data_IF_211544076669
#
_entry.id   IF_211544076669
#
_cell.length_a   1.000
_cell.length_b   1.000
_cell.length_c   1.000
_cell.angle_alpha   90.00
_cell.angle_beta   90.00
_cell.angle_gamma   90.00
#
_symmetry.space_group_name_H-M   'P 1'
#
loop_
_entity.id
_entity.type
_entity.pdbx_description
1 polymer ?
#
# COMPACT_ATOMS: atom_id res chain seq x y z
N UNK A 1 37.28 38.40 -23.46
CA UNK A 1 36.80 38.24 -24.73
C UNK A 1 36.76 36.94 -25.60
N UNK A 2 35.25 36.31 -25.91
CA UNK A 2 35.24 35.46 -26.54
C UNK A 2 34.06 34.26 -25.17
N UNK A 3 33.13 33.87 -25.77
CA UNK A 3 31.87 34.74 -26.78
C UNK A 3 30.78 33.32 -26.18
N UNK A 4 29.50 33.24 -25.81
CA UNK A 4 28.75 32.45 -25.67
C UNK A 4 27.56 32.32 -26.97
N UNK A 5 27.35 30.70 -27.38
CA UNK A 5 26.44 30.97 -28.12
C UNK A 5 24.65 30.17 -27.70
N UNK A 6 24.16 31.60 -27.63
CA UNK A 6 22.71 31.34 -27.68
C UNK A 6 22.25 30.25 -28.45
N UNK A 7 21.39 29.25 -28.05
CA UNK A 7 20.76 28.67 -29.07
C UNK A 7 19.17 28.79 -28.34
N UNK A 8 18.68 29.18 -29.70
CA UNK A 8 17.00 29.15 -29.50
C UNK A 8 16.07 28.35 -29.25
N UNK A 9 14.85 28.76 -28.36
CA UNK A 9 14.59 27.56 -28.61
C UNK A 9 13.37 26.88 -29.66
N UNK A 10 13.32 25.37 -29.19
CA UNK A 10 12.36 24.71 -30.16
C UNK A 10 10.96 24.55 -28.68
N UNK A 11 10.15 25.24 -28.77
CA UNK A 11 8.84 24.33 -28.25
C UNK A 11 8.16 23.43 -29.08
N UNK A 12 8.15 22.11 -28.68
CA UNK A 12 7.27 21.11 -29.27
C UNK A 12 6.67 20.75 -28.30
N UNK A 13 5.33 20.91 -27.81
CA UNK A 13 4.30 19.96 -27.12
C UNK A 13 4.18 18.79 -27.32
N UNK A 14 4.64 18.16 -26.37
CA UNK A 14 4.61 16.79 -26.25
C UNK A 14 3.19 16.35 -25.59
N UNK A 15 2.16 16.33 -26.02
CA UNK A 15 0.70 15.83 -25.96
C UNK A 15 0.49 15.18 -24.53
N UNK A 16 0.03 15.58 -24.16
CA UNK A 16 -1.44 15.02 -22.77
C UNK A 16 -1.95 13.77 -23.23
N UNK A 17 -1.03 12.65 -23.09
CA UNK A 17 -2.05 11.90 -23.48
C UNK A 17 -2.32 10.77 -22.22
N UNK A 18 -2.90 11.24 -21.53
CA UNK A 18 -3.23 10.49 -20.33
C UNK A 18 -4.48 9.93 -20.49
N UNK A 19 -4.19 8.39 -20.92
CA UNK A 19 -6.15 7.67 -20.27
C UNK A 19 -6.19 7.70 -18.49
N UNK A 20 -6.85 8.91 -18.08
CA UNK A 20 -7.71 8.76 -17.30
C UNK A 20 -8.74 7.28 -17.12
N UNK A 21 -8.41 5.88 -16.63
CA UNK A 21 -9.52 5.34 -16.43
C UNK A 21 -9.04 5.22 -15.39
N UNK A 22 -8.98 5.65 -14.13
CA UNK A 22 -9.29 5.49 -12.75
C UNK A 22 -10.81 5.95 -12.36
N UNK A 23 -11.72 4.83 -13.29
CA UNK A 23 -13.37 4.98 -12.57
C UNK A 23 -13.63 3.31 -12.59
N UNK A 24 -13.75 3.16 -11.37
CA UNK A 24 -14.19 2.02 -10.91
C UNK A 24 -14.66 2.35 -9.18
N UNK A 25 -15.38 3.71 -9.00
CA UNK A 25 -16.20 3.99 -7.94
C UNK A 25 -17.66 3.05 -8.69
N UNK A 26 -17.70 2.01 -7.30
CA UNK A 26 -18.75 1.13 -7.64
C UNK A 26 -19.89 1.58 -7.00
N UNK A 27 -20.83 1.94 -7.01
CA UNK A 27 -21.84 2.66 -6.13
C UNK A 27 -23.15 3.20 -7.28
N UNK A 28 -24.01 2.10 -7.36
CA UNK A 28 -25.66 1.98 -7.28
C UNK A 28 -26.33 2.00 -7.88
N UNK A 29 -27.01 0.69 -8.51
CA UNK A 29 -28.63 1.25 -8.80
C UNK A 29 -29.11 -0.05 -9.41
N UNK A 30 -30.41 -0.27 -8.45
CA UNK A 30 -31.44 -1.70 -7.88
C UNK A 30 -32.08 -2.02 -9.43
N UNK A 31 -32.06 -3.56 -9.24
CA UNK A 31 -33.38 -4.21 -9.33
C UNK A 31 -33.54 -5.46 -9.22
N UNK A 32 -34.68 -5.75 -8.61
CA UNK A 32 -34.74 -7.85 -7.77
C UNK A 32 -35.09 -8.75 -8.63
N UNK A 33 -34.10 -9.87 -8.72
CA UNK A 33 -34.94 -11.29 -8.99
C UNK A 33 -35.02 -11.79 -7.75
N UNK A 34 -35.80 -12.17 -7.34
CA UNK A 34 -36.69 -13.14 -6.58
C UNK A 34 -35.59 -14.40 -6.67
N UNK A 35 -35.33 -15.61 -6.06
CA UNK A 35 -35.47 -16.68 -5.88
C UNK A 35 -35.34 -17.14 -4.26
N UNK A 36 -36.26 -18.41 -4.51
CA UNK A 36 -37.01 -19.06 -3.12
C UNK A 36 -35.70 -19.75 -2.19
N UNK A 37 -35.59 -19.73 -1.04
CA UNK A 37 -35.78 -20.90 -0.18
C UNK A 37 -35.08 -22.24 -0.34
N UNK A 38 -33.98 -22.48 0.46
CA UNK A 38 -34.28 -23.23 1.88
C UNK A 38 -33.07 -23.70 2.45
N UNK A 39 -32.74 -23.26 3.82
CA UNK A 39 -32.52 -23.98 5.30
C UNK A 39 -31.42 -24.60 5.46
N UNK A 40 -31.19 -25.29 6.81
CA UNK A 40 -30.32 -24.63 7.82
C UNK A 40 -29.09 -25.16 8.25
N UNK A 41 -28.35 -24.76 8.86
CA UNK A 41 -27.45 -25.54 10.08
C UNK A 41 -27.30 -24.56 11.30
N UNK A 42 -27.11 -24.52 12.00
CA UNK A 42 -26.97 -23.99 13.70
C UNK A 42 -25.78 -24.67 14.23
N UNK A 43 -24.60 -23.65 14.62
CA UNK A 43 -24.10 -24.03 16.27
C UNK A 43 -23.05 -22.92 16.13
N UNK A 44 -23.92 -22.85 17.67
CA UNK A 44 -23.05 -22.10 18.69
C UNK A 44 -21.88 -22.73 19.27
N UNK A 45 -20.79 -21.03 19.51
CA UNK A 45 -19.56 -21.94 20.77
C UNK A 45 -19.15 -20.59 21.14
N UNK A 46 -18.96 -20.01 22.18
CA UNK A 46 -18.56 -19.01 22.73
C UNK A 46 -17.45 -19.38 23.34
N UNK A 47 -16.46 -18.46 23.26
CA UNK A 47 -15.00 -18.65 23.91
C UNK A 47 -14.54 -17.12 24.05
N UNK A 48 -14.71 -16.73 25.16
CA UNK A 48 -13.59 -15.22 25.81
C UNK A 48 -12.41 -14.88 25.44
N UNK A 49 -12.17 -13.53 26.32
CA UNK A 49 -11.25 -12.93 25.72
C UNK A 49 -9.74 -13.39 25.96
N UNK A 50 -8.50 -13.36 25.23
CA UNK A 50 -7.45 -13.41 25.43
C UNK A 50 -6.78 -12.02 25.48
N UNK A 51 -6.55 -11.65 26.79
CA UNK A 51 -5.11 -10.60 26.62
C UNK A 51 -3.89 -11.03 26.43
N UNK A 52 -3.43 -10.78 25.50
CA UNK A 52 -2.03 -11.60 25.02
C UNK A 52 -1.32 -10.08 24.92
N UNK A 53 -0.64 -9.55 26.18
CA UNK A 53 0.67 -8.81 26.41
C UNK A 53 1.88 -8.95 25.88
N UNK A 54 1.61 -8.64 24.44
CA UNK A 54 2.91 -8.66 23.96
C UNK A 54 3.60 -8.16 23.49
N UNK A 55 4.59 -7.71 25.10
CA UNK A 55 6.03 -6.85 25.01
C UNK A 55 6.77 -7.43 23.64
N UNK A 56 6.67 -6.07 22.89
CA UNK A 56 7.55 -5.97 21.59
C UNK A 56 8.92 -5.86 22.41
N UNK A 57 9.51 -7.42 22.85
CA UNK A 57 10.45 -7.25 23.11
C UNK A 57 11.46 -6.62 21.57
N UNK A 58 12.31 -5.81 21.67
CA UNK A 58 13.60 -5.55 20.44
C UNK A 58 14.13 -6.35 20.06
N UNK A 59 13.62 -6.83 18.99
CA UNK A 59 14.23 -7.70 18.40
C UNK A 59 15.53 -6.89 16.92
N UNK A 60 16.32 -6.64 17.70
CA UNK A 60 17.39 -5.98 17.45
C UNK A 60 18.55 -6.85 16.89
N UNK A 61 17.43 -8.22 16.04
CA UNK A 61 18.55 -9.03 15.00
C UNK A 61 19.08 -8.52 13.87
N UNK A 62 20.45 -7.46 14.45
CA UNK A 62 21.20 -7.59 13.45
C UNK A 62 22.05 -9.31 13.40
N UNK A 63 22.14 -8.60 11.96
CA UNK A 63 22.75 -10.33 11.26
C UNK A 63 22.52 -11.94 11.06
N UNK A 64 21.23 -11.91 10.20
CA UNK A 64 21.40 -13.10 9.20
C UNK A 64 20.85 -12.47 7.96
N UNK A 65 22.18 -13.01 6.95
CA UNK A 65 21.80 -11.64 5.90
C UNK A 65 20.66 -12.58 4.69
N UNK A 66 19.39 -12.88 5.67
CA UNK A 66 18.05 -13.58 5.30
C UNK A 66 17.00 -12.44 5.03
N UNK A 67 16.21 -12.61 4.29
CA UNK A 67 14.75 -11.33 3.92
C UNK A 67 14.50 -10.88 5.31
N UNK A 68 14.23 -9.31 4.74
CA UNK A 68 14.41 -8.85 5.97
C UNK A 68 12.92 -8.77 6.68
N UNK A 69 12.47 -8.68 7.94
CA UNK A 69 11.11 -9.15 8.49
C UNK A 69 10.01 -7.84 8.34
N UNK A 70 8.90 -8.22 8.28
CA UNK A 70 7.61 -7.76 8.19
C UNK A 70 7.63 -6.40 8.80
N UNK A 71 8.42 -6.29 9.81
CA UNK A 71 7.97 -4.58 10.78
C UNK A 71 9.45 -3.84 10.16
N UNK A 72 10.79 -4.66 9.44
CA UNK A 72 11.43 -3.90 8.75
C UNK A 72 11.13 -3.20 7.70
N UNK A 73 10.16 -3.78 6.76
CA UNK A 73 9.70 -3.64 5.28
C UNK A 73 8.99 -2.24 5.50
N UNK A 74 7.74 -2.38 6.78
CA UNK A 74 6.93 -1.74 6.81
C UNK A 74 7.60 -0.21 7.77
N UNK A 75 8.13 -0.70 8.48
CA UNK A 75 9.12 0.69 9.00
C UNK A 75 9.99 1.33 7.95
N UNK A 76 10.48 0.91 6.79
CA UNK A 76 11.17 1.29 6.31
C UNK A 76 10.06 2.23 4.68
N UNK A 77 9.16 1.59 4.69
CA UNK A 77 8.26 2.08 3.90
C UNK A 77 7.83 3.16 4.19
N UNK A 78 7.24 2.82 5.63
CA UNK A 78 7.26 4.70 6.42
C UNK A 78 7.48 5.43 6.60
N UNK A 79 8.92 5.53 6.61
CA UNK A 79 10.18 6.70 6.74
C UNK A 79 10.04 6.84 5.53
N UNK A 80 9.72 6.18 4.28
CA UNK A 80 10.22 6.84 2.69
C UNK A 80 8.83 7.97 2.77
N UNK A 81 7.65 7.47 2.93
CA UNK A 81 6.55 8.34 2.65
C UNK A 81 6.68 9.46 4.12
N UNK A 82 7.03 9.44 5.27
CA UNK A 82 7.03 10.43 5.96
C UNK A 82 8.06 11.45 5.35
N UNK A 83 9.44 10.86 5.19
CA UNK A 83 10.21 12.01 4.25
C UNK A 83 9.88 12.57 3.30
N UNK A 84 8.39 12.31 2.46
CA UNK A 84 8.14 12.83 1.58
C UNK A 84 6.48 14.16 2.07
N UNK A 85 6.46 13.91 3.34
CA UNK A 85 5.70 14.92 4.08
C UNK A 85 4.36 14.23 4.21
N UNK A 86 4.32 12.94 3.68
CA UNK A 86 2.91 12.17 4.22
C UNK A 86 2.67 11.67 5.94
N UNK A 87 1.59 11.92 6.39
CA UNK A 87 1.47 12.17 7.63
C UNK A 87 1.66 10.21 8.38
N UNK A 88 2.54 10.31 9.71
CA UNK A 88 3.02 8.86 9.71
C UNK A 88 1.92 8.08 10.27
N UNK A 89 1.00 8.74 10.64
CA UNK A 89 -0.50 7.79 10.77
C UNK A 89 -1.05 6.98 9.81
N UNK A 90 -1.21 7.71 8.98
CA UNK A 90 -1.83 7.03 8.12
C UNK A 90 -1.13 6.08 6.98
N UNK A 91 0.52 6.28 7.02
CA UNK A 91 1.52 5.79 6.41
C UNK A 91 1.54 4.30 7.28
N UNK A 92 1.68 4.62 8.67
CA UNK A 92 1.88 3.25 9.14
C UNK A 92 0.89 2.05 8.86
N UNK A 93 -0.46 2.29 9.18
CA UNK A 93 -1.83 1.60 8.58
C UNK A 93 -1.28 1.22 7.61
N UNK A 94 -1.09 1.66 6.44
CA UNK A 94 -1.02 1.07 4.82
C UNK A 94 0.72 0.28 5.14
N UNK A 95 1.59 0.86 5.53
CA UNK A 95 2.61 -0.17 5.50
C UNK A 95 2.94 -1.56 5.98
N UNK A 96 1.96 -0.74 7.42
CA UNK A 96 1.85 -2.71 8.03
C UNK A 96 0.90 -3.43 7.57
N UNK A 97 -0.08 -2.83 6.82
CA UNK A 97 -0.65 -3.81 5.73
C UNK A 97 -0.14 -4.15 4.49
N UNK A 98 0.46 -3.52 3.51
CA UNK A 98 1.08 -3.90 2.76
C UNK A 98 2.40 -5.09 3.11
N UNK A 99 2.78 -4.76 4.25
CA UNK A 99 4.53 -5.61 5.08
C UNK A 99 3.50 -6.94 5.03
N UNK A 100 2.10 -7.06 5.44
CA UNK A 100 1.23 -8.09 5.83
C UNK A 100 1.04 -8.95 4.57
N UNK A 101 0.00 -8.19 3.72
CA UNK A 101 -0.29 -8.55 2.63
C UNK A 101 0.79 -9.04 1.34
N UNK A 102 1.90 -8.32 1.61
CA UNK A 102 2.29 -8.02 -0.01
C UNK A 102 3.91 -9.00 0.41
N UNK A 103 4.28 -9.42 1.59
CA UNK A 103 5.40 -9.77 1.86
C UNK A 103 5.64 -11.05 1.31
N UNK A 104 4.86 -12.18 0.97
CA UNK A 104 4.50 -13.38 0.53
C UNK A 104 4.88 -13.34 -0.99
N UNK A 105 4.50 -12.12 -1.73
CA UNK A 105 4.00 -11.88 -3.11
C UNK A 105 5.69 -11.44 -3.63
N UNK A 106 6.05 -10.27 -3.09
CA UNK A 106 7.51 -9.72 -3.42
C UNK A 106 8.66 -10.42 -3.59
N UNK A 107 9.69 -10.24 -4.40
CA UNK A 107 11.00 -10.79 -4.36
C UNK A 107 11.61 -10.20 -3.13
N UNK A 108 13.03 -10.93 -2.39
CA UNK A 108 13.55 -10.40 -1.40
C UNK A 108 14.60 -9.10 -2.15
N UNK A 109 14.83 -8.69 -3.15
CA UNK A 109 15.22 -7.63 -3.84
C UNK A 109 14.59 -6.21 -3.54
N UNK A 110 13.03 -6.88 -3.60
CA UNK A 110 11.92 -5.53 -3.32
C UNK A 110 11.72 -5.58 -1.76
N UNK A 111 11.75 -6.52 -1.07
CA UNK A 111 11.74 -6.01 0.30
C UNK A 111 12.59 -5.27 1.08
N UNK A 112 14.15 -5.69 0.47
CA UNK A 112 15.45 -5.23 1.13
C UNK A 112 15.48 -3.71 0.17
N UNK A 113 14.45 -3.01 -0.86
CA UNK A 113 14.38 -1.74 -1.59
C UNK A 113 13.63 -1.08 -0.66
N UNK A 114 12.18 -1.87 -0.27
CA UNK A 114 11.49 -1.56 0.97
C UNK A 114 11.73 -1.27 2.06
N UNK A 115 12.54 -1.93 2.65
CA UNK A 115 13.46 -1.96 4.06
C UNK A 115 14.13 -0.67 3.85
N UNK A 116 14.76 0.00 2.85
CA UNK A 116 15.86 0.84 3.00
C UNK A 116 15.29 2.17 2.88
N UNK A 117 14.05 1.93 2.34
CA UNK A 117 12.55 3.44 1.65
C UNK A 117 13.11 3.69 -0.07
N UNK A 118 13.69 2.31 -0.56
CA UNK A 118 14.14 2.91 -1.98
C UNK A 118 13.11 2.06 -2.94
N UNK A 119 11.83 2.91 -2.65
CA UNK A 119 10.86 2.40 -4.01
C UNK A 119 10.86 2.76 -5.25
N UNK A 120 12.06 4.02 -5.50
CA UNK A 120 12.25 4.21 -7.67
C UNK A 120 13.26 2.74 -7.57
N UNK A 121 13.43 2.03 -6.72
CA UNK A 121 14.53 0.79 -7.41
C UNK A 121 13.67 -0.95 -7.23
N UNK A 122 12.13 -0.50 -7.09
CA UNK A 122 11.41 -2.03 -7.04
C UNK A 122 11.77 -2.56 -8.72
N UNK A 123 11.59 -3.78 -8.65
CA UNK A 123 11.14 -4.91 -9.41
C UNK A 123 10.10 -4.88 -10.14
N UNK A 124 10.58 -4.43 -11.32
CA UNK A 124 9.01 -3.88 -11.85
C UNK A 124 7.83 -4.73 -11.95
N UNK A 125 8.46 -6.06 -12.49
CA UNK A 125 7.29 -7.39 -11.82
C UNK A 125 6.47 -7.53 -10.41
N UNK A 126 7.15 -6.64 -9.66
CA UNK A 126 6.38 -6.08 -8.38
C UNK A 126 6.02 -5.28 -7.86
N UNK A 127 6.28 -4.19 -8.50
CA UNK A 127 5.78 -2.56 -8.49
C UNK A 127 4.39 -2.90 -8.63
N UNK A 128 3.97 -3.85 -9.63
CA UNK A 128 2.34 -3.31 -10.17
C UNK A 128 1.46 -4.50 -8.60
N UNK A 129 2.21 -5.47 -8.35
CA UNK A 129 1.62 -6.31 -6.87
C UNK A 129 1.84 -5.06 -6.26
N UNK A 130 2.48 -4.32 -5.71
CA UNK A 130 2.85 -3.11 -4.48
C UNK A 130 1.68 -2.86 -4.74
N UNK A 131 1.39 -2.20 -5.97
CA UNK A 131 0.42 -1.26 -6.14
C UNK A 131 -1.00 -1.78 -6.08
N UNK A 132 -1.44 -3.00 -6.34
CA UNK A 132 -2.53 -3.62 -6.22
C UNK A 132 -2.80 -4.24 -4.51
N UNK A 133 -1.57 -4.51 -3.63
CA UNK A 133 -1.84 -4.43 -2.35
C UNK A 133 -1.95 -3.39 -1.42
N UNK A 134 -1.23 -2.13 -1.99
CA UNK A 134 -1.49 -1.09 -1.64
C UNK A 134 -2.99 -0.60 -1.79
N UNK A 135 -3.38 -0.09 -2.97
CA UNK A 135 -4.94 0.20 -3.18
C UNK A 135 -5.45 -1.30 -2.28
N UNK A 136 -5.55 -2.14 -2.30
CA UNK A 136 -6.25 -2.81 -1.60
C UNK A 136 -6.27 -2.81 0.19
N UNK A 137 -4.63 -2.25 0.73
CA UNK A 137 -4.86 -2.11 2.10
C UNK A 137 -5.58 -0.50 2.52
N UNK A 138 -5.59 0.38 1.25
CA UNK A 138 -6.36 1.57 1.36
C UNK A 138 -7.86 1.66 1.17
N UNK A 139 -8.58 0.66 0.82
CA UNK A 139 -9.77 0.38 0.30
C UNK A 139 -10.33 -0.65 1.76
N UNK A 140 -8.99 -1.60 2.45
CA UNK A 140 -10.04 -2.12 3.71
C UNK A 140 -9.51 -1.87 4.90
N UNK A 141 -8.46 -0.30 4.95
CA UNK A 141 -8.00 0.09 5.94
C UNK A 141 -9.09 0.59 7.44
N UNK A 142 -9.12 -0.34 7.96
CA UNK A 142 -10.23 0.03 9.57
C UNK A 142 -10.12 1.47 9.83
N UNK A 143 -9.12 2.01 9.52
CA UNK A 143 -8.77 3.26 9.73
C UNK A 143 -9.27 4.89 8.99
N UNK A 144 -9.22 4.73 7.63
CA UNK A 144 -9.27 5.18 6.65
C UNK A 144 -10.86 5.46 6.51
N UNK A 145 -11.58 6.10 7.63
CA UNK A 145 -12.92 7.11 7.24
C UNK A 145 -12.26 8.43 6.33
N UNK A 146 -12.19 7.95 4.98
CA UNK A 146 -11.88 9.29 4.57
C UNK A 146 -12.97 10.39 4.93
N UNK A 147 -12.60 11.35 5.13
CA UNK A 147 -13.37 12.34 5.11
C UNK A 147 -14.62 12.43 4.02
N UNK A 148 -15.67 11.39 4.27
CA UNK A 148 -16.90 11.84 3.40
C UNK A 148 -17.66 13.35 3.62
N UNK A 149 -16.08 14.26 3.52
CA UNK A 149 -17.01 15.52 3.05
C UNK A 149 -16.53 16.53 2.50
N UNK A 150 -16.79 17.08 1.34
CA UNK A 150 -17.39 18.52 0.84
C UNK A 150 -17.53 18.45 -0.27
N UNK A 151 -18.45 18.37 -1.05
CA UNK A 151 -19.74 18.84 -1.36
C UNK A 151 -19.82 19.62 -2.72
#
# INVERSE_FOLDING_TARGET
MRSLPTQRAAAAAVLLALPLSLAACSSSSSKPDKVDSSTPAASSSSKVPGSGDSSATGGTSAGEEGKPSKAQVAAGMTDYFVGKGVPRSLVNDVAGCVADKGYTQFSDSTLRALKNGKVGKLNPLDAGKLTKVTTNCLAGGKGASLPSSVG
#
